data_IF_946477990911
#
_entry.id   IF_946477990911
#
_cell.length_a   1.000
_cell.length_b   1.000
_cell.length_c   1.000
_cell.angle_alpha   90.00
_cell.angle_beta   90.00
_cell.angle_gamma   90.00
#
_symmetry.space_group_name_H-M   'P 1'
#
loop_
_entity.id
_entity.type
_entity.pdbx_description
1 polymer ?
#
# COMPACT_ATOMS: atom_id res chain seq x y z
N UNK A 1 -1.48 -1.36 -27.78
CA UNK A 1 -1.93 -2.03 -26.76
C UNK A 1 -1.44 -1.47 -25.44
N UNK A 2 -2.28 -0.84 -24.48
CA UNK A 2 -1.84 -0.59 -23.17
C UNK A 2 -1.69 -1.12 -22.35
N UNK A 3 -0.86 -1.64 -22.12
CA UNK A 3 -0.69 -2.95 -21.12
C UNK A 3 -0.96 -2.61 -19.58
N UNK A 4 -2.22 -3.78 -19.29
CA UNK A 4 -2.91 -3.19 -17.71
C UNK A 4 -2.18 -3.86 -16.81
N UNK A 5 -2.35 -2.80 -15.03
CA UNK A 5 -1.47 -3.39 -14.16
C UNK A 5 -1.66 -5.19 -14.01
N UNK A 6 -3.05 -5.72 -13.79
CA UNK A 6 -2.88 -6.93 -14.25
C UNK A 6 -1.82 -7.79 -14.93
N UNK A 7 -1.68 -7.15 -16.17
CA UNK A 7 -0.59 -7.94 -17.38
C UNK A 7 0.11 -7.73 -16.66
N UNK A 8 0.86 -6.35 -16.28
CA UNK A 8 2.20 -6.10 -15.73
C UNK A 8 2.51 -7.04 -14.61
N UNK A 9 1.57 -7.00 -13.73
CA UNK A 9 2.09 -7.86 -12.30
C UNK A 9 2.00 -9.43 -12.90
N UNK A 10 1.26 -9.83 -13.75
CA UNK A 10 1.26 -11.25 -14.13
C UNK A 10 2.72 -11.34 -14.94
N UNK A 11 3.27 -10.65 -15.51
CA UNK A 11 4.23 -11.08 -16.39
C UNK A 11 5.57 -11.37 -15.32
N UNK A 12 5.65 -10.10 -14.34
CA UNK A 12 6.63 -10.36 -13.35
C UNK A 12 6.46 -11.59 -12.42
N UNK A 13 5.72 -12.37 -12.22
CA UNK A 13 5.32 -13.28 -11.62
C UNK A 13 5.45 -14.48 -12.76
N UNK A 14 6.05 -14.46 -13.24
CA UNK A 14 6.23 -15.15 -14.49
C UNK A 14 7.98 -16.11 -14.20
N UNK A 15 8.91 -14.99 -13.06
CA UNK A 15 9.96 -15.20 -12.37
C UNK A 15 9.94 -16.32 -11.25
N UNK A 16 8.04 -16.86 -10.70
CA UNK A 16 7.98 -17.62 -9.49
C UNK A 16 8.20 -18.92 -10.33
N UNK A 17 9.06 -19.45 -9.59
CA UNK A 17 9.64 -21.01 -9.70
C UNK A 17 8.20 -21.79 -8.40
N UNK A 18 7.88 -22.13 -9.21
CA UNK A 18 6.48 -23.36 -8.59
C UNK A 18 6.99 -24.62 -8.15
N UNK A 19 7.74 -24.62 -8.53
CA UNK A 19 8.64 -26.06 -8.12
C UNK A 19 9.24 -26.04 -6.87
N UNK A 20 10.05 -24.83 -6.81
CA UNK A 20 10.95 -24.49 -5.57
C UNK A 20 10.02 -24.02 -3.94
N UNK A 21 9.16 -24.55 -3.09
CA UNK A 21 8.04 -24.23 -2.41
C UNK A 21 8.96 -23.69 -1.19
N UNK A 22 8.93 -22.52 -0.58
CA UNK A 22 9.34 -21.99 0.72
C UNK A 22 8.09 -22.02 1.78
N UNK A 23 8.37 -22.59 3.19
CA UNK A 23 7.29 -22.42 3.52
C UNK A 23 7.71 -21.28 4.66
N UNK A 24 6.56 -20.06 4.95
CA UNK A 24 6.52 -19.50 6.14
C UNK A 24 5.72 -19.37 7.05
N UNK A 25 6.32 -19.72 8.01
CA UNK A 25 5.54 -20.45 9.85
C UNK A 25 5.71 -19.35 10.16
N UNK A 26 3.93 -18.50 10.32
CA UNK A 26 3.40 -17.26 10.87
C UNK A 26 2.48 -17.40 11.73
N UNK A 27 2.61 -16.57 13.14
CA UNK A 27 1.55 -16.31 13.79
C UNK A 27 0.90 -15.19 13.45
N UNK A 28 -0.54 -14.63 14.01
CA UNK A 28 -1.68 -13.44 13.63
C UNK A 28 -1.10 -12.84 14.68
N UNK A 29 -0.75 -13.21 15.90
CA UNK A 29 0.03 -12.49 16.88
C UNK A 29 1.15 -11.83 17.23
N UNK A 30 2.19 -12.00 15.68
CA UNK A 30 3.66 -11.68 15.89
C UNK A 30 4.04 -12.18 14.38
N UNK A 31 3.09 -11.39 13.40
CA UNK A 31 3.73 -11.62 11.75
C UNK A 31 4.90 -10.86 11.66
N UNK A 32 5.19 -10.11 12.04
CA UNK A 32 6.68 -9.24 12.06
C UNK A 32 7.74 -10.02 12.00
N UNK A 33 7.71 -10.42 13.26
CA UNK A 33 8.90 -11.37 13.81
C UNK A 33 8.56 -12.80 12.86
N UNK A 34 7.45 -13.53 12.56
CA UNK A 34 7.83 -14.43 11.46
C UNK A 34 8.09 -14.27 9.88
N UNK A 35 7.87 -13.00 9.96
CA UNK A 35 8.50 -12.07 8.09
C UNK A 35 9.72 -12.25 8.58
N UNK A 36 10.48 -11.41 9.50
CA UNK A 36 11.80 -11.20 9.12
C UNK A 36 12.46 -12.72 9.40
N UNK A 37 12.11 -13.41 9.87
CA UNK A 37 12.70 -14.83 10.30
C UNK A 37 12.35 -15.48 9.04
N UNK A 38 11.45 -15.21 8.68
CA UNK A 38 10.84 -16.46 6.72
C UNK A 38 12.47 -15.57 5.69
N UNK A 39 12.02 -14.00 5.64
CA UNK A 39 12.91 -13.43 5.09
C UNK A 39 14.49 -13.43 4.95
N UNK A 40 14.81 -14.06 6.45
CA UNK A 40 16.19 -14.02 6.66
C UNK A 40 17.07 -15.14 6.52
N UNK A 41 15.98 -16.11 6.27
CA UNK A 41 16.58 -17.93 6.09
C UNK A 41 17.46 -18.02 4.68
N UNK A 42 18.48 -18.10 5.30
CA UNK A 42 19.56 -19.02 3.62
C UNK A 42 19.22 -19.95 2.83
N UNK A 43 18.21 -20.27 3.32
CA UNK A 43 17.17 -20.77 2.03
C UNK A 43 16.52 -20.41 1.02
N UNK A 44 16.17 -19.21 1.66
CA UNK A 44 14.78 -18.29 0.82
C UNK A 44 15.51 -17.62 -0.16
N UNK A 45 14.73 -17.48 -1.47
CA UNK A 45 14.65 -17.04 -2.48
C UNK A 45 13.07 -16.06 -2.84
N UNK A 46 13.79 -15.20 -3.50
CA UNK A 46 12.28 -14.34 -3.98
C UNK A 46 11.46 -15.12 -4.89
N UNK A 47 12.27 -15.60 -5.92
CA UNK A 47 11.30 -16.29 -7.04
C UNK A 47 10.85 -17.73 -6.61
N UNK A 48 11.20 -18.51 -5.19
CA UNK A 48 10.78 -19.28 -4.71
C UNK A 48 9.01 -19.06 -4.45
N UNK A 49 8.32 -20.01 -4.56
CA UNK A 49 7.00 -20.30 -4.16
C UNK A 49 6.75 -20.30 -2.82
N UNK A 50 5.94 -19.18 -2.40
CA UNK A 50 5.54 -18.77 -0.82
C UNK A 50 4.51 -19.49 -0.25
N UNK A 51 5.22 -20.64 0.81
CA UNK A 51 3.49 -21.16 0.46
C UNK A 51 3.54 -20.65 2.27
N UNK A 52 2.71 -20.20 2.50
CA UNK A 52 2.38 -19.36 4.31
C UNK A 52 1.34 -20.44 4.67
N UNK A 53 1.91 -20.64 6.13
CA UNK A 53 1.11 -21.42 7.47
C UNK A 53 1.09 -20.76 8.41
N UNK A 54 -0.10 -20.57 9.21
CA UNK A 54 -0.69 -19.88 10.07
C UNK A 54 -0.47 -20.74 11.77
N UNK A 55 0.17 -20.32 12.44
CA UNK A 55 1.24 -21.87 13.81
C UNK A 55 -0.21 -21.38 14.51
N UNK A 56 -0.84 -20.43 15.09
CA UNK A 56 -2.31 -19.98 16.20
C UNK A 56 -3.54 -21.37 15.53
N UNK A 57 -3.62 -21.60 14.13
CA UNK A 57 -4.54 -22.73 13.61
C UNK A 57 -4.18 -23.64 13.93
N UNK A 58 -3.87 -24.22 15.22
CA UNK A 58 -3.50 -25.28 16.15
C UNK A 58 -5.07 -26.68 16.07
N UNK A 59 -4.62 -27.76 14.92
CA UNK A 59 -6.03 -28.27 15.29
C UNK A 59 -6.72 -28.44 13.91
N UNK A 60 -6.61 -27.08 12.58
CA UNK A 60 -7.48 -26.88 11.57
C UNK A 60 -6.39 -27.13 10.74
N UNK A 61 -6.07 -28.41 10.01
CA UNK A 61 -5.62 -29.02 9.10
C UNK A 61 -6.70 -28.41 7.51
N UNK A 62 -6.01 -26.62 7.16
CA UNK A 62 -6.48 -27.12 6.04
C UNK A 62 -5.59 -27.62 4.75
N UNK A 63 -6.72 -28.88 5.10
CA UNK A 63 -5.90 -30.24 3.81
C UNK A 63 -6.34 -29.68 2.73
N UNK A 64 -5.59 -28.48 1.97
CA UNK A 64 -6.29 -28.50 0.52
C UNK A 64 -7.16 -27.39 0.24
N UNK A 65 -7.11 -26.40 -0.45
CA UNK A 65 -8.27 -25.59 -1.19
C UNK A 65 -7.50 -24.47 -1.55
N UNK A 66 -6.54 -23.55 -0.99
CA UNK A 66 -6.68 -22.05 -1.31
C UNK A 66 -5.04 -22.20 -0.94
N UNK A 67 -4.12 -21.98 -1.44
CA UNK A 67 -2.91 -21.83 -1.34
C UNK A 67 -2.61 -20.73 -1.73
N UNK A 68 -3.62 -19.10 -1.86
CA UNK A 68 -3.53 -17.61 -2.17
C UNK A 68 -3.73 -17.26 -1.13
N UNK A 69 -4.70 -18.01 -0.54
CA UNK A 69 -5.61 -17.39 0.72
C UNK A 69 -4.74 -17.15 2.13
N UNK A 70 -3.99 -17.70 2.32
CA UNK A 70 -3.13 -17.80 3.49
C UNK A 70 -2.22 -16.43 3.00
N UNK A 71 -1.72 -16.63 2.02
CA UNK A 71 -0.20 -15.87 1.52
C UNK A 71 -0.86 -14.71 0.96
N UNK A 72 -1.31 -14.01 0.91
CA UNK A 72 -2.52 -12.76 0.39
C UNK A 72 -2.94 -12.29 2.11
N UNK A 73 -3.37 -12.88 3.00
CA UNK A 73 -3.51 -12.75 4.21
C UNK A 73 -2.38 -12.30 4.52
N UNK A 74 -1.31 -13.12 5.20
CA UNK A 74 -0.07 -12.73 5.33
C UNK A 74 0.56 -11.58 4.74
N UNK A 75 0.50 -11.24 3.50
CA UNK A 75 1.10 -10.11 2.93
C UNK A 75 0.65 -8.91 2.91
N UNK A 76 -0.66 -9.02 3.24
CA UNK A 76 -1.61 -7.95 3.51
C UNK A 76 -1.31 -7.72 5.04
N UNK A 77 -1.35 -8.55 6.11
CA UNK A 77 -1.01 -7.95 7.48
C UNK A 77 0.73 -7.53 7.23
N UNK A 78 1.66 -7.88 6.55
CA UNK A 78 2.97 -7.92 6.22
C UNK A 78 2.89 -6.21 5.98
N UNK A 79 2.34 -5.64 4.85
CA UNK A 79 1.97 -4.40 4.77
C UNK A 79 1.39 -3.27 5.60
N UNK A 80 0.24 -4.40 6.71
CA UNK A 80 -0.08 -3.19 8.15
C UNK A 80 0.93 -2.95 8.99
N UNK A 81 2.05 -3.88 8.92
CA UNK A 81 2.87 -4.19 9.94
C UNK A 81 4.31 -3.09 9.50
N UNK A 82 4.58 -2.69 8.08
CA UNK A 82 5.40 -2.40 7.33
C UNK A 82 5.09 -0.89 7.53
N UNK A 83 3.94 -0.25 7.50
CA UNK A 83 3.37 1.04 7.09
C UNK A 83 3.78 1.74 8.97
N UNK A 84 3.83 1.32 9.59
CA UNK A 84 4.03 1.24 11.07
C UNK A 84 5.67 1.45 11.33
N UNK A 85 6.47 0.95 10.71
CA UNK A 85 8.01 1.19 10.63
C UNK A 85 8.87 2.39 11.01
N UNK A 86 10.10 2.20 11.94
CA UNK A 86 10.17 3.78 12.27
C UNK A 86 11.33 4.38 11.00
N UNK A 87 11.22 3.65 9.38
CA UNK A 87 11.79 4.27 9.04
C UNK A 87 11.28 5.00 7.60
N UNK A 88 9.39 5.18 8.49
CA UNK A 88 8.83 5.73 7.49
C UNK A 88 8.10 7.20 8.31
N UNK A 89 8.26 8.46 7.94
CA UNK A 89 7.68 9.51 8.68
C UNK A 89 5.70 9.84 7.58
N UNK A 90 5.32 10.65 8.18
CA UNK A 90 4.20 11.47 7.07
C UNK A 90 2.97 10.48 7.74
N UNK A 91 2.14 11.52 7.45
CA UNK A 91 0.56 11.16 7.42
C UNK A 91 0.28 9.82 7.04
N UNK A 92 -1.42 9.24 7.46
CA UNK A 92 -1.63 8.09 6.81
C UNK A 92 -2.32 8.14 4.98
N UNK A 93 -1.47 7.38 4.74
CA UNK A 93 -1.64 7.27 2.94
C UNK A 93 -0.39 8.46 2.28
N UNK A 94 0.46 8.70 3.14
CA UNK A 94 1.36 9.88 2.50
C UNK A 94 2.65 9.70 3.17
N UNK A 95 3.20 8.51 3.81
CA UNK A 95 4.14 8.55 4.18
C UNK A 95 5.16 8.98 2.74
N UNK A 96 6.33 8.77 3.74
CA UNK A 96 7.46 9.23 2.90
C UNK A 96 8.89 8.43 3.80
N UNK A 97 10.10 8.69 3.12
CA UNK A 97 10.82 7.73 4.01
C UNK A 97 11.86 8.86 4.84
N UNK A 98 12.43 8.21 6.10
CA UNK A 98 13.15 9.06 6.86
C UNK A 98 14.34 8.04 7.41
N UNK A 99 15.57 8.63 7.38
CA UNK A 99 16.80 8.33 7.79
C UNK A 99 16.78 7.80 9.39
N UNK A 100 16.82 6.52 9.88
CA UNK A 100 17.01 6.07 11.36
C UNK A 100 18.28 5.63 11.19
N UNK A 101 19.35 5.49 11.85
CA UNK A 101 20.75 4.78 12.20
C UNK A 101 20.41 3.51 12.94
N UNK A 102 19.60 3.32 13.55
CA UNK A 102 19.65 2.03 13.96
C UNK A 102 18.68 0.79 12.49
N UNK A 103 18.22 1.48 11.78
CA UNK A 103 17.83 0.73 10.59
C UNK A 103 18.49 0.16 9.22
N UNK A 104 19.54 1.49 9.56
CA UNK A 104 20.90 1.37 8.26
C UNK A 104 21.20 0.35 8.94
N UNK A 105 21.80 0.12 10.35
CA UNK A 105 22.59 -1.05 10.61
C UNK A 105 22.32 -2.38 10.08
N UNK A 106 20.65 -2.42 10.46
CA UNK A 106 19.80 -3.75 9.85
C UNK A 106 19.48 -3.74 8.43
N UNK A 107 19.30 -3.53 7.77
CA UNK A 107 19.41 -2.66 6.45
C UNK A 107 18.25 -3.09 6.03
N UNK A 108 17.47 -2.27 6.53
CA UNK A 108 15.75 -2.03 7.13
C UNK A 108 15.38 -1.70 5.38
N UNK A 109 15.91 -0.96 4.96
CA UNK A 109 15.38 -0.14 3.75
C UNK A 109 15.23 -1.30 2.73
N UNK A 110 16.77 -1.55 2.53
CA UNK A 110 15.97 -2.71 1.61
C UNK A 110 15.60 -3.96 1.75
N UNK A 111 15.28 -4.38 3.23
CA UNK A 111 14.32 -5.69 3.50
C UNK A 111 12.87 -5.14 3.27
N UNK A 112 12.83 -3.79 3.20
CA UNK A 112 11.51 -2.96 3.35
C UNK A 112 11.17 -3.29 1.77
N UNK A 113 12.14 -2.63 1.08
CA UNK A 113 11.55 -2.75 -0.40
C UNK A 113 11.42 -4.20 -1.33
N UNK A 114 12.79 -4.72 -0.20
CA UNK A 114 12.57 -6.58 -1.08
C UNK A 114 11.22 -6.96 -0.40
N UNK A 115 10.95 -6.65 0.34
CA UNK A 115 8.93 -7.16 1.05
C UNK A 115 8.14 -6.84 0.39
N UNK A 116 8.17 -5.37 -0.28
CA UNK A 116 6.96 -4.90 -1.46
C UNK A 116 6.97 -5.52 -2.44
N UNK A 117 8.12 -5.86 -2.96
CA UNK A 117 8.49 -6.40 -4.12
C UNK A 117 7.90 -7.85 -3.98
N UNK A 118 8.09 -8.77 -3.01
CA UNK A 118 7.68 -9.74 -2.97
C UNK A 118 6.38 -10.22 -2.88
N UNK A 119 5.50 -9.07 -1.87
CA UNK A 119 4.13 -8.80 -1.78
C UNK A 119 3.44 -8.98 -2.98
N UNK A 120 3.96 -7.92 -4.14
CA UNK A 120 3.65 -7.21 -5.03
C UNK A 120 3.10 -8.46 -6.26
N UNK A 121 4.29 -9.12 -6.54
CA UNK A 121 4.57 -9.99 -7.38
C UNK A 121 3.61 -11.83 -6.93
N UNK A 122 3.78 -11.77 -5.58
CA UNK A 122 2.96 -12.98 -5.25
C UNK A 122 1.95 -12.73 -4.95
N UNK A 123 0.99 -11.60 -5.56
CA UNK A 123 -0.22 -11.01 -5.51
C UNK A 123 -0.90 -10.58 -4.20
N UNK A 124 -0.06 -10.41 -3.22
CA UNK A 124 -0.39 -9.62 -2.26
C UNK A 124 -0.74 -7.62 -2.47
N UNK A 125 -1.04 -6.96 -1.51
CA UNK A 125 -1.63 -5.18 -1.88
C UNK A 125 0.33 -5.07 -2.15
N UNK A 126 0.48 -3.46 -3.04
CA UNK A 126 0.96 -2.51 -2.92
C UNK A 126 1.35 -2.17 -1.77
N UNK A 127 2.29 -0.44 -1.75
CA UNK A 127 2.29 -0.27 -0.51
C UNK A 127 1.35 1.22 0.10
N UNK A 128 0.54 1.05 -0.32
CA UNK A 128 -0.38 1.77 -0.02
C UNK A 128 -0.49 2.95 0.80
N UNK A 129 0.30 2.89 1.78
CA UNK A 129 0.44 3.84 2.57
C UNK A 129 2.00 4.74 2.03
N UNK A 130 2.36 4.85 0.98
CA UNK A 130 3.80 5.41 0.36
C UNK A 130 2.50 6.51 -0.31
N UNK A 131 3.26 7.98 0.09
CA UNK A 131 3.02 9.35 -0.77
C UNK A 131 3.31 8.81 -2.09
N UNK A 132 1.69 9.82 -2.73
CA UNK A 132 2.34 9.44 -4.45
C UNK A 132 3.67 9.96 -4.97
N UNK A 133 4.02 11.42 -4.30
CA UNK A 133 5.07 11.76 -4.52
C UNK A 133 6.64 10.77 -4.57
N UNK A 134 6.52 9.77 -3.23
CA UNK A 134 7.39 9.27 -3.18
C UNK A 134 7.92 8.39 -4.20
N UNK A 135 6.33 7.52 -4.72
CA UNK A 135 6.14 6.59 -5.80
C UNK A 135 6.59 7.09 -6.97
N UNK A 136 6.47 8.71 -7.42
CA UNK A 136 6.98 8.72 -8.92
C UNK A 136 8.52 9.14 -8.60
N UNK A 137 8.82 9.67 -7.67
CA UNK A 137 10.22 9.63 -7.23
C UNK A 137 11.32 8.35 -7.56
N UNK A 138 10.55 7.50 -6.88
CA UNK A 138 10.98 5.94 -6.65
C UNK A 138 10.89 5.87 -8.40
N UNK A 139 10.17 5.72 -9.13
CA UNK A 139 9.64 5.79 -10.48
C UNK A 139 10.61 6.53 -11.55
N UNK A 140 11.38 7.49 -11.11
CA UNK A 140 12.67 8.17 -11.21
C UNK A 140 12.00 10.22 -12.20
N UNK A 141 11.14 10.01 -11.41
CA UNK A 141 10.38 11.18 -12.13
C UNK A 141 10.92 12.78 -11.66
N UNK A 142 11.35 13.56 -12.34
CA UNK A 142 11.91 14.45 -11.24
C UNK A 142 11.22 15.08 -10.11
N UNK A 143 10.21 15.27 -10.23
CA UNK A 143 9.72 16.15 -9.37
C UNK A 143 8.67 15.67 -8.12
N UNK A 144 9.17 15.96 -6.68
CA UNK A 144 8.41 16.04 -5.58
C UNK A 144 8.07 17.10 -5.16
N UNK A 145 7.02 17.05 -4.76
CA UNK A 145 6.07 18.22 -4.11
C UNK A 145 5.10 17.88 -3.09
N UNK A 146 5.95 17.94 -2.05
CA UNK A 146 5.28 17.64 -0.65
C UNK A 146 4.52 19.16 -0.57
N UNK A 147 3.36 19.36 0.13
CA UNK A 147 3.00 20.24 1.20
C UNK A 147 3.29 20.03 2.60
N UNK A 148 3.18 21.43 3.26
CA UNK A 148 3.67 21.70 4.34
C UNK A 148 3.38 20.21 5.74
N UNK A 149 1.81 20.35 5.15
CA UNK A 149 0.91 19.03 6.12
C UNK A 149 1.37 18.17 6.09
N UNK A 150 2.07 17.74 5.22
CA UNK A 150 3.11 16.48 5.77
C UNK A 150 4.24 15.74 6.30
N UNK A 151 4.57 16.64 6.95
CA UNK A 151 5.69 16.78 8.01
C UNK A 151 4.93 16.68 9.59
N UNK A 152 5.57 15.41 10.18
CA UNK A 152 4.65 15.24 11.27
C UNK A 152 5.84 15.51 12.50
N UNK A 153 6.95 15.91 12.31
CA UNK A 153 8.15 16.87 12.87
C UNK A 153 7.59 17.89 13.93
N UNK A 154 7.08 18.04 15.10
CA UNK A 154 6.89 18.98 15.86
C UNK A 154 7.46 20.34 15.74
N UNK A 155 8.77 20.43 15.65
CA UNK A 155 9.28 21.24 15.44
C UNK A 155 9.71 22.13 13.46
N UNK A 156 9.59 21.50 13.42
CA UNK A 156 9.58 21.10 11.55
C UNK A 156 7.80 21.82 11.26
N UNK A 157 6.98 21.27 11.74
CA UNK A 157 5.55 21.13 11.79
C UNK A 157 5.56 22.61 12.37
N UNK A 158 6.07 23.86 13.05
CA UNK A 158 6.42 24.66 13.68
C UNK A 158 6.22 25.89 12.69
N UNK A 159 7.70 25.62 12.40
CA UNK A 159 8.68 26.56 11.49
C UNK A 159 8.80 26.99 10.52
N UNK A 160 8.14 26.04 9.48
CA UNK A 160 8.01 25.98 8.14
C UNK A 160 6.55 26.35 7.58
N UNK A 161 5.74 26.41 8.81
CA UNK A 161 4.49 27.48 8.82
C UNK A 161 4.44 28.75 9.14
N UNK A 162 5.39 28.91 9.97
CA UNK A 162 5.83 30.35 10.36
C UNK A 162 6.39 31.04 9.33
N UNK A 163 7.23 30.54 8.35
CA UNK A 163 8.19 30.98 7.73
C UNK A 163 6.99 31.14 6.47
N UNK A 164 6.47 29.81 6.00
CA UNK A 164 5.26 30.28 4.76
C UNK A 164 4.33 31.55 4.88
N UNK A 165 3.95 31.48 5.99
CA UNK A 165 2.69 32.39 6.63
C UNK A 165 3.18 34.21 6.95
N UNK A 166 4.46 34.31 6.63
CA UNK A 166 5.14 35.71 6.93
C UNK A 166 4.72 36.59 6.09
N UNK A 167 4.16 38.05 6.57
CA UNK A 167 2.89 38.82 6.50
C UNK A 167 3.89 39.80 5.58
N UNK A 168 5.03 39.96 5.51
CA UNK A 168 5.92 41.43 5.36
C UNK A 168 7.59 40.47 5.50
N UNK A 169 8.48 41.57 4.78
CA UNK A 169 9.74 41.47 4.55
C UNK A 169 10.88 41.11 6.28
N UNK A 170 10.37 41.70 6.83
CA UNK A 170 10.96 42.33 8.42
C UNK A 170 10.62 41.01 8.76
N UNK A 171 8.96 40.29 8.59
CA UNK A 171 8.62 39.45 9.24
C UNK A 171 8.94 38.03 9.21
N UNK A 172 9.42 37.73 7.52
CA UNK A 172 9.78 36.64 6.77
C UNK A 172 11.42 36.80 7.55
N UNK A 173 12.38 37.60 7.87
CA UNK A 173 13.63 37.85 7.96
C UNK A 173 13.72 37.31 9.76
N UNK A 174 12.94 37.65 10.38
CA UNK A 174 12.47 37.58 11.81
C UNK A 174 12.12 35.89 11.92
N UNK A 175 11.43 35.58 11.35
CA UNK A 175 11.35 34.14 11.10
C UNK A 175 12.23 32.53 10.93
N UNK A 176 12.88 33.32 9.47
CA UNK A 176 14.29 32.65 9.49
C UNK A 176 15.47 32.81 10.36
N UNK A 177 15.55 33.73 11.30
CA UNK A 177 16.44 33.57 12.04
C UNK A 177 15.57 33.37 13.00
N UNK A 178 14.61 33.11 13.63
CA UNK A 178 14.44 32.34 14.77
C UNK A 178 14.37 30.93 14.62
N UNK A 179 14.48 30.39 13.21
CA UNK A 179 14.00 29.15 12.83
C UNK A 179 15.57 28.56 11.86
N UNK A 180 17.04 29.87 12.42
CA UNK A 180 17.59 29.78 11.42
C UNK A 180 19.01 28.46 11.24
N UNK A 181 18.70 28.19 12.30
CA UNK A 181 20.12 26.47 12.69
C UNK A 181 19.19 25.40 11.85
N UNK A 182 17.59 24.99 11.56
CA UNK A 182 16.99 24.42 10.99
C UNK A 182 17.27 24.55 9.65
N UNK A 183 17.25 26.36 9.06
CA UNK A 183 17.46 26.57 7.76
C UNK A 183 18.76 25.87 7.27
N UNK A 184 20.13 26.63 8.38
CA UNK A 184 21.18 26.16 8.07
C UNK A 184 21.76 24.82 8.21
N UNK A 185 21.11 23.77 8.73
CA UNK A 185 21.28 22.39 8.52
C UNK A 185 21.34 22.18 7.11
N UNK A 186 19.94 22.32 6.32
CA UNK A 186 19.26 22.61 5.36
C UNK A 186 20.07 22.85 3.87
N UNK A 187 20.90 24.16 4.55
CA UNK A 187 21.46 25.24 3.19
C UNK A 187 20.91 26.07 2.65
N UNK A 188 19.26 26.19 3.12
CA UNK A 188 18.28 27.48 3.21
C UNK A 188 18.00 28.49 3.97
N UNK A 189 19.19 29.46 4.60
CA UNK A 189 19.36 30.09 5.10
C UNK A 189 20.10 30.89 4.42
N UNK A 190 19.25 32.02 3.74
CA UNK A 190 19.85 32.92 2.84
C UNK A 190 19.44 34.29 3.09
N UNK A 191 19.94 35.23 1.86
CA UNK A 191 19.30 36.67 1.97
C UNK A 191 18.77 36.41 0.95
N UNK A 192 16.94 37.27 1.23
CA UNK A 192 15.79 37.17 0.86
C UNK A 192 15.61 38.81 0.60
N UNK A 193 15.09 39.21 -0.71
CA UNK A 193 14.52 40.66 -1.20
C UNK A 193 13.73 40.60 -0.76
N UNK A 194 12.46 39.99 -1.69
CA UNK A 194 11.46 39.82 -1.20
C UNK A 194 10.24 39.21 -0.25
N UNK A 195 8.89 39.47 0.20
CA UNK A 195 8.21 38.23 0.67
C UNK A 195 7.50 37.20 0.37
N UNK A 196 7.83 37.46 -0.63
CA UNK A 196 7.41 35.82 -2.43
C UNK A 196 8.25 34.62 -2.31
N UNK A 197 9.69 35.17 -1.38
CA UNK A 197 10.83 34.16 -1.72
C UNK A 197 10.58 33.11 -0.59
N UNK A 198 9.95 33.49 0.01
CA UNK A 198 9.55 32.18 1.48
C UNK A 198 8.76 31.40 0.62
N UNK A 199 8.40 30.99 -0.79
CA UNK A 199 7.84 30.09 -1.20
C UNK A 199 8.88 28.66 -1.66
N UNK A 200 10.30 29.63 -2.11
CA UNK A 200 11.31 29.22 -2.17
C UNK A 200 11.90 28.36 -1.23
N UNK A 201 12.33 28.98 -0.49
CA UNK A 201 12.73 28.66 0.96
C UNK A 201 12.14 27.19 1.90
N UNK A 202 10.93 27.31 1.55
CA UNK A 202 10.20 26.35 2.26
C UNK A 202 9.57 24.72 1.60
N UNK A 203 9.75 25.61 -0.26
CA UNK A 203 9.79 24.06 -1.64
C UNK A 203 11.49 23.68 -1.11
N UNK A 204 12.79 24.31 -0.94
CA UNK A 204 14.29 23.98 -0.84
C UNK A 204 14.03 23.03 0.57
N UNK A 205 13.36 23.89 1.67
CA UNK A 205 13.95 22.65 2.73
C UNK A 205 12.80 21.56 2.67
N UNK A 206 11.67 21.49 2.39
CA UNK A 206 11.31 20.02 2.30
C UNK A 206 11.79 19.51 1.19
N UNK A 207 11.90 19.37 -0.01
CA UNK A 207 12.74 18.93 -0.58
C UNK A 207 13.93 18.40 -0.02
N UNK A 208 14.87 18.89 0.64
CA UNK A 208 16.03 18.40 1.54
C UNK A 208 15.44 17.74 2.49
N UNK A 209 14.57 17.37 3.21
CA UNK A 209 14.21 16.84 4.24
C UNK A 209 13.34 15.79 4.16
N UNK A 210 12.38 15.35 2.69
CA UNK A 210 12.12 14.47 2.56
C UNK A 210 12.87 13.26 1.47
N UNK A 211 13.93 14.14 0.75
CA UNK A 211 14.30 13.53 -0.44
C UNK A 211 16.31 13.57 -0.34
N UNK A 212 16.86 15.06 0.32
CA UNK A 212 18.26 15.04 -0.39
C UNK A 212 19.28 14.05 0.85
N UNK A 213 18.37 14.76 2.46
CA UNK A 213 18.98 14.28 3.50
C UNK A 213 18.81 12.75 3.78
N UNK A 214 17.63 11.84 3.20
CA UNK A 214 17.52 10.71 3.12
C UNK A 214 17.71 9.88 1.88
N UNK A 215 18.70 10.67 0.84
CA UNK A 215 18.80 10.00 -0.96
C UNK A 215 19.64 8.35 -0.25
N UNK A 216 20.39 8.30 0.69
CA UNK A 216 21.29 6.94 0.91
C UNK A 216 19.90 6.05 1.42
N UNK A 217 19.52 6.95 2.18
CA UNK A 217 18.22 5.30 2.39
C UNK A 217 17.41 4.95 1.60
N UNK A 218 16.85 5.85 0.95
CA UNK A 218 16.24 6.09 -0.74
C UNK A 218 16.89 4.94 -1.66
N UNK A 219 18.15 4.93 -1.75
CA UNK A 219 18.72 4.40 -2.59
C UNK A 219 18.99 2.51 -2.35
N UNK A 220 18.96 2.84 -0.99
CA UNK A 220 19.06 1.12 -0.19
C UNK A 220 17.49 0.74 -0.52
N UNK A 221 16.59 1.88 -0.16
CA UNK A 221 14.81 1.28 -0.59
C UNK A 221 14.47 0.68 -1.94
N UNK A 222 15.13 1.78 -2.79
CA UNK A 222 15.29 0.87 -4.21
C UNK A 222 16.41 0.10 -4.93
N UNK A 223 17.22 -0.43 -3.94
CA UNK A 223 18.14 -1.98 -4.18
C UNK A 223 17.02 -2.14 -3.81
N UNK A 224 16.56 -2.63 -2.98
CA UNK A 224 15.29 -3.79 -2.38
C UNK A 224 14.02 -3.88 -3.35
N UNK A 225 13.68 -2.84 -3.77
CA UNK A 225 12.58 -2.25 -4.72
C UNK A 225 13.24 -3.08 -6.11
N UNK A 226 14.45 -3.38 -6.82
CA UNK A 226 14.96 -3.89 -7.47
C UNK A 226 14.69 -5.47 -7.25
N UNK A 227 14.30 -5.84 -6.69
CA UNK A 227 13.65 -7.98 -6.08
C UNK A 227 12.59 -7.93 -6.96
N UNK A 228 12.66 -8.93 -8.15
CA UNK A 228 11.76 -9.31 -9.16
C UNK A 228 11.34 -7.82 -10.00
N UNK A 229 12.30 -7.58 -10.53
CA UNK A 229 11.90 -6.27 -11.57
C UNK A 229 11.22 -5.09 -10.91
N UNK A 230 10.64 -4.95 -9.94
CA UNK A 230 9.73 -4.25 -9.49
C UNK A 230 9.84 -2.92 -9.74
N UNK A 231 11.45 -2.45 -9.32
CA UNK A 231 11.88 -1.03 -9.71
C UNK A 231 11.97 -0.82 -11.46
N UNK A 232 12.01 -1.76 -12.41
CA UNK A 232 12.12 -1.87 -13.82
C UNK A 232 10.74 -1.59 -14.04
N UNK A 233 9.90 -1.85 -13.65
CA UNK A 233 8.40 -2.02 -14.52
C UNK A 233 7.87 -0.69 -13.50
N UNK A 234 8.12 -0.18 -12.50
CA UNK A 234 7.93 1.34 -11.68
C UNK A 234 7.59 2.44 -12.55
N UNK A 235 9.29 2.14 -13.20
CA UNK A 235 9.27 3.29 -14.29
C UNK A 235 8.53 3.78 -15.35
N UNK A 236 8.10 3.01 -15.96
CA UNK A 236 6.85 3.19 -17.15
C UNK A 236 5.67 3.09 -16.43
N UNK A 237 5.39 3.03 -15.28
CA UNK A 237 4.25 2.68 -14.70
C UNK A 237 4.41 2.63 -13.05
N UNK A 238 4.29 3.97 -12.67
CA UNK A 238 4.27 4.69 -11.33
C UNK A 238 2.92 4.14 -10.85
N UNK A 239 1.78 3.81 -11.21
CA UNK A 239 0.87 3.34 -10.94
C UNK A 239 0.73 2.02 -10.14
N UNK A 240 2.15 1.21 -10.54
CA UNK A 240 1.95 0.07 -9.86
C UNK A 240 1.90 -0.43 -8.51
N UNK A 241 2.59 0.67 -7.64
CA UNK A 241 2.99 0.74 -5.91
C UNK A 241 1.74 1.69 -5.72
N UNK A 242 0.69 2.56 -6.17
CA UNK A 242 -0.38 3.26 -6.27
C UNK A 242 -1.36 2.49 -5.68
N UNK A 243 -2.38 3.17 -4.60
CA UNK A 243 -3.72 2.50 -4.09
C UNK A 243 -3.98 2.72 -5.09
N UNK A 244 -5.07 1.10 -4.98
CA UNK A 244 -5.92 0.85 -5.95
C UNK A 244 -7.51 2.04 -5.71
N UNK A 245 -7.88 2.45 -6.97
CA UNK A 245 -9.08 3.19 -6.93
C UNK A 245 -10.18 3.08 -6.11
N UNK A 246 -10.64 3.97 -5.19
CA UNK A 246 -11.79 3.39 -4.48
C UNK A 246 -13.03 3.04 -5.33
N UNK A 247 -13.63 1.73 -4.89
CA UNK A 247 -14.67 1.28 -5.68
C UNK A 247 -16.07 2.51 -4.76
N UNK A 248 -16.32 3.23 -6.34
CA UNK A 248 -17.66 3.81 -5.95
C UNK A 248 -19.06 2.67 -5.96
N UNK A 249 -19.89 3.41 -5.62
CA UNK A 249 -21.50 2.47 -5.39
C UNK A 249 -21.56 2.17 -6.68
N UNK A 250 -21.96 2.81 -7.56
CA UNK A 250 -21.62 2.48 -9.20
C UNK A 250 -20.99 1.55 -9.55
N UNK A 251 -19.50 1.62 -9.64
CA UNK A 251 -18.83 0.46 -9.56
C UNK A 251 -19.22 -0.83 -8.97
N UNK A 252 -19.32 -1.21 -7.60
CA UNK A 252 -20.24 -2.46 -7.24
C UNK A 252 -21.73 -2.61 -8.17
N UNK A 253 -22.31 -1.80 -8.24
CA UNK A 253 -23.65 -1.92 -9.00
C UNK A 253 -23.67 -2.61 -10.23
N UNK A 254 -22.22 -2.29 -10.88
CA UNK A 254 -21.82 -2.81 -12.27
C UNK A 254 -21.09 -4.11 -12.17
N UNK A 255 -20.06 -4.38 -11.01
CA UNK A 255 -19.61 -5.67 -10.72
C UNK A 255 -20.11 -6.49 -9.89
N UNK A 256 -21.36 -6.14 -9.30
CA UNK A 256 -21.98 -7.44 -8.89
C UNK A 256 -23.04 -7.68 -9.66
N UNK A 257 -23.77 -8.88 -10.43
CA UNK A 257 -24.90 -9.42 -10.90
C UNK A 257 -25.85 -9.97 -10.11
N UNK A 258 -26.77 -9.94 -9.22
CA UNK A 258 -27.34 -10.96 -8.43
C UNK A 258 -28.05 -12.10 -9.67
N UNK A 259 -27.69 -13.24 -9.33
CA UNK A 259 -28.63 -14.14 -10.03
C UNK A 259 -29.80 -14.54 -9.61
N UNK A 260 -30.52 -14.61 -9.81
CA UNK A 260 -31.71 -13.96 -9.23
C UNK A 260 -33.01 -15.55 -9.84
N UNK A 261 -34.17 -15.76 -9.02
CA UNK A 261 -35.36 -16.87 -9.02
C UNK A 261 -36.20 -16.33 -10.19
N UNK A 262 -36.46 -17.49 -10.97
CA UNK A 262 -37.62 -17.04 -12.36
C UNK A 262 -38.81 -15.91 -11.92
N UNK A 263 -38.89 -15.01 -12.58
CA UNK A 263 -40.24 -13.98 -12.76
C UNK A 263 -41.44 -15.26 -12.59
N UNK A 264 -41.69 -14.34 -11.44
CA UNK A 264 -43.29 -14.96 -11.15
C UNK A 264 -42.97 -15.74 -9.57
N UNK A 265 -41.79 -16.06 -9.12
CA UNK A 265 -41.68 -17.31 -7.92
C UNK A 265 -42.02 -15.61 -7.07
N UNK A 266 -42.55 -16.89 -5.64
CA UNK A 266 -42.16 -16.20 -4.77
C UNK A 266 -41.11 -15.48 -4.02
N UNK A 267 -39.77 -16.36 -4.41
CA UNK A 267 -38.56 -15.77 -4.16
C UNK A 267 -38.41 -14.53 -4.79
N UNK A 268 -39.02 -14.19 -5.91
CA UNK A 268 -38.70 -12.91 -7.00
C UNK A 268 -38.60 -11.66 -6.09
N UNK A 269 -40.14 -12.28 -5.56
CA UNK A 269 -40.77 -10.52 -5.09
C UNK A 269 -39.75 -9.92 -3.94
N UNK A 270 -39.37 -11.35 -2.93
CA UNK A 270 -38.64 -10.95 -1.95
C UNK A 270 -37.34 -10.15 -2.47
N UNK A 271 -36.51 -11.14 -3.29
CA UNK A 271 -35.10 -10.90 -3.91
C UNK A 271 -35.41 -9.35 -4.74
N UNK A 272 -36.23 -9.10 -5.12
CA UNK A 272 -36.48 -7.43 -5.73
C UNK A 272 -36.60 -6.63 -4.85
N UNK A 273 -36.89 -7.41 -3.51
CA UNK A 273 -37.13 -6.03 -2.59
C UNK A 273 -35.67 -6.23 -1.96
N UNK A 274 -34.75 -6.77 -1.78
CA UNK A 274 -33.55 -6.93 -1.21
C UNK A 274 -32.68 -5.93 -2.36
N UNK A 275 -33.02 -5.86 -4.02
CA UNK A 275 -31.91 -5.67 -4.78
C UNK A 275 -32.61 -3.87 -4.27
N UNK A 276 -33.58 -3.70 -4.21
CA UNK A 276 -34.02 -2.03 -3.72
C UNK A 276 -33.40 -1.74 -2.15
N UNK A 277 -33.12 -2.56 -1.32
CA UNK A 277 -32.19 -2.05 0.03
C UNK A 277 -31.31 -2.18 -0.56
N UNK A 278 -30.31 -3.01 -1.08
CA UNK A 278 -29.14 -2.97 -1.96
C UNK A 278 -28.40 -1.72 -2.42
N UNK A 279 -29.54 -1.19 -3.20
CA UNK A 279 -29.14 0.19 -4.14
C UNK A 279 -28.97 1.34 -3.09
N UNK A 280 -30.52 1.19 -2.13
CA UNK A 280 -30.23 2.58 -1.13
C UNK A 280 -29.20 2.32 -0.08
N UNK A 281 -28.64 0.84 0.36
CA UNK A 281 -27.50 0.88 1.15
C UNK A 281 -26.40 1.05 0.16
N UNK A 282 -26.04 1.52 -0.68
CA UNK A 282 -24.81 2.25 -2.01
C UNK A 282 -24.81 3.40 -1.94
N UNK A 283 -26.26 3.99 -2.29
CA UNK A 283 -26.31 5.02 -1.76
C UNK A 283 -25.97 5.83 -0.70
N UNK A 284 -26.38 5.31 0.53
CA UNK A 284 -26.32 6.09 1.84
C UNK A 284 -24.48 5.35 2.10
N UNK A 285 -23.54 4.92 1.42
CA UNK A 285 -22.37 4.57 1.71
C UNK A 285 -21.32 5.77 0.84
N UNK A 286 -22.45 6.29 -0.23
CA UNK A 286 -21.60 8.20 -0.66
C UNK A 286 -21.86 8.85 -0.11
N UNK A 287 -22.41 9.38 1.59
CA UNK A 287 -22.42 10.16 2.54
C UNK A 287 -21.70 10.53 3.28
N UNK A 288 -20.11 9.43 3.11
CA UNK A 288 -19.69 9.72 4.01
C UNK A 288 -18.61 9.96 4.16
N UNK A 289 -17.64 10.97 4.40
CA UNK A 289 -16.12 11.07 3.96
C UNK A 289 -15.10 10.39 4.76
N UNK A 290 -14.15 9.20 4.43
CA UNK A 290 -13.25 8.59 5.02
C UNK A 290 -14.41 7.22 5.16
N UNK A 291 -15.39 6.74 4.46
CA UNK A 291 -15.99 5.39 4.30
C UNK A 291 -15.80 4.95 3.07
N UNK A 292 -14.33 4.24 2.70
CA UNK A 292 -14.46 3.43 1.35
C UNK A 292 -15.69 2.35 1.52
N UNK A 293 -16.33 2.78 0.81
CA UNK A 293 -17.67 1.79 0.65
C UNK A 293 -17.20 -0.06 0.19
N UNK A 294 -15.38 0.12 0.28
CA UNK A 294 -14.86 -1.59 -0.06
C UNK A 294 -14.86 -2.11 1.52
N UNK A 295 -14.44 -0.91 2.56
CA UNK A 295 -14.24 -1.55 3.88
C UNK A 295 -15.23 -2.16 4.36
N UNK A 296 -16.56 -1.81 4.38
CA UNK A 296 -18.18 -2.42 5.40
C UNK A 296 -18.17 -3.52 3.85
N UNK A 297 -18.39 -3.07 2.60
CA UNK A 297 -19.21 -3.98 1.45
C UNK A 297 -18.11 -5.23 1.47
N UNK A 298 -16.68 -5.02 1.54
CA UNK A 298 -16.14 -6.81 1.37
C UNK A 298 -16.77 -7.48 2.80
N UNK A 299 -16.41 -7.32 3.78
CA UNK A 299 -17.55 -7.77 4.80
C UNK A 299 -18.36 -8.19 4.73
N UNK A 300 -19.36 -7.20 3.98
CA UNK A 300 -20.72 -7.86 3.77
C UNK A 300 -20.88 -9.05 2.68
N UNK A 301 -20.00 -8.92 1.34
CA UNK A 301 -19.57 -9.24 0.15
C UNK A 301 -18.79 -10.43 0.89
N UNK A 302 -17.79 -10.87 0.97
CA UNK A 302 -17.42 -11.56 1.95
C UNK A 302 -18.03 -12.71 2.99
N UNK A 303 -18.74 -12.46 3.80
CA UNK A 303 -19.77 -13.04 4.19
C UNK A 303 -20.81 -13.45 3.40
N UNK A 304 -21.31 -13.13 2.01
CA UNK A 304 -22.22 -13.24 1.37
C UNK A 304 -21.78 -13.95 0.73
N UNK A 305 -20.26 -14.69 -0.47
CA UNK A 305 -19.54 -15.69 -1.00
C UNK A 305 -18.77 -16.31 -0.37
N UNK A 306 -18.46 -16.29 0.71
CA UNK A 306 -18.22 -17.77 1.99
C UNK A 306 -18.54 -18.15 2.57
N UNK A 307 -19.70 -17.60 3.15
CA UNK A 307 -20.85 -18.54 4.01
C UNK A 307 -21.98 -18.99 3.20
N UNK A 308 -22.14 -19.01 2.35
CA UNK A 308 -23.04 -19.85 1.64
C UNK A 308 -23.03 -21.55 1.10
N UNK A 309 -23.52 -22.26 1.22
CA UNK A 309 -23.13 -23.88 1.21
C UNK A 309 -23.32 -23.95 -0.54
N UNK A 310 -23.74 -23.49 -1.45
CA UNK A 310 -24.26 -23.38 -2.50
C UNK A 310 -23.16 -23.72 -3.68
N UNK A 311 -21.74 -23.26 -2.97
CA UNK A 311 -20.43 -23.24 -4.11
C UNK A 311 -19.52 -24.44 -3.97
N UNK A 312 -19.75 -25.63 -3.26
CA UNK A 312 -19.15 -26.64 -3.69
C UNK A 312 -19.77 -27.68 -4.58
N UNK A 313 -20.32 -27.31 -5.49
CA UNK A 313 -20.73 -28.19 -6.92
C UNK A 313 -19.91 -28.36 -7.78
N UNK A 314 -19.76 -30.20 -7.43
CA UNK A 314 -18.46 -30.74 -8.13
C UNK A 314 -19.30 -31.04 -9.77
N UNK A 315 -18.75 -30.88 -11.04
CA UNK A 315 -18.60 -31.29 -11.82
C UNK A 315 -18.48 -32.31 -12.21
N UNK A 316 -18.87 -33.53 -11.99
CA UNK A 316 -18.59 -34.86 -12.33
C UNK A 316 -19.90 -35.80 -13.08
N UNK A 317 -19.83 -35.78 -14.18
CA UNK A 317 -20.78 -36.34 -15.20
C UNK A 317 -20.27 -37.46 -15.50
N UNK A 318 -20.47 -38.52 -14.95
CA UNK A 318 -20.90 -39.87 -15.27
C UNK A 318 -22.17 -40.64 -15.89
N UNK A 319 -22.61 -40.35 -17.09
CA UNK A 319 -23.83 -41.28 -17.87
C UNK A 319 -22.96 -42.45 -17.68
N UNK A 320 -24.04 -43.71 -17.51
CA UNK A 320 -23.96 -45.01 -18.00
C UNK A 320 -25.33 -45.25 -18.19
N UNK A 321 -25.19 -45.69 -19.58
CA UNK A 321 -26.40 -46.00 -20.45
C UNK A 321 -27.09 -47.13 -19.67
N UNK A 322 -28.68 -46.78 -20.02
CA UNK A 322 -29.91 -48.17 -20.31
C UNK A 322 -29.82 -48.63 -21.49
#
# INVERSE_FOLDING_TARGET
>A
MDITLPDIVANLSLTIDHKRVRRFNISRANVWDGAVRGFKRTTYSETCEMLVKFTDDIGVLEEGIDTGGPRREFLTLLMKHLKDRPIFDGPEGHRFLVYNANAVREDEYYLAGKRISVSVVHGGPGPHFLSKDLVHYLAGQPSFKAPVNLITDEEIGKALPDIENAASLDALHECMMRHSTMLQTAGCLRHVATVEEKREIVSDYLQWYIIDCNSSVIDRFREGLSTLEILTALHPHPTLLAPAPALTAFDLEILFKPDLSPSGSNRRLKESQTMGYWADYLLDCKGRPGCCVCARCFDVCYWAVFTSPIWLGTTATNRVPG
#
